data_IF_557795767258
#
_entry.id   IF_557795767258
#
_cell.length_a   1.000
_cell.length_b   1.000
_cell.length_c   1.000
_cell.angle_alpha   90.00
_cell.angle_beta   90.00
_cell.angle_gamma   90.00
#
_symmetry.space_group_name_H-M   'P 1'
#
loop_
_entity.id
_entity.type
_entity.pdbx_description
1 polymer ?
#
# COMPACT_ATOMS: atom_id res chain seq x y z
N UNK A 1 -11.07 44.65 -35.61
CA UNK A 1 -10.77 45.29 -34.35
C UNK A 1 -11.81 45.16 -33.85
N UNK A 2 -12.02 43.97 -32.10
CA UNK A 2 -12.49 44.49 -30.72
C UNK A 2 -12.41 43.09 -30.51
N UNK A 3 -11.43 43.53 -29.62
CA UNK A 3 -10.93 42.45 -28.39
C UNK A 3 -11.96 42.04 -27.66
N UNK A 4 -12.31 41.19 -26.81
CA UNK A 4 -13.16 41.10 -25.72
C UNK A 4 -12.21 40.26 -25.31
N UNK A 5 -11.17 39.90 -24.02
CA UNK A 5 -10.93 39.57 -23.06
C UNK A 5 -11.51 39.01 -21.96
N UNK A 6 -11.58 37.62 -22.19
CA UNK A 6 -12.49 36.37 -20.98
C UNK A 6 -11.06 36.32 -19.95
N UNK A 7 -10.77 36.70 -18.73
CA UNK A 7 -9.97 36.55 -17.31
C UNK A 7 -10.10 34.99 -17.47
N UNK A 8 -9.09 34.19 -17.84
CA UNK A 8 -8.54 33.07 -17.26
C UNK A 8 -7.66 33.02 -16.07
N UNK A 9 -9.30 33.12 -14.80
CA UNK A 9 -8.43 32.95 -13.51
C UNK A 9 -8.06 31.40 -13.19
N UNK A 10 -7.28 30.55 -13.80
CA UNK A 10 -6.97 29.33 -13.33
C UNK A 10 -5.14 29.62 -11.84
N UNK A 11 -6.00 28.98 -10.64
CA UNK A 11 -4.80 29.35 -9.67
C UNK A 11 -3.65 28.05 -9.90
N UNK A 12 -2.23 29.02 -9.75
CA UNK A 12 -1.38 28.33 -9.90
C UNK A 12 -1.11 27.57 -8.54
N UNK A 13 -1.45 26.85 -8.09
CA UNK A 13 -0.98 26.43 -6.98
C UNK A 13 0.25 25.22 -7.02
N UNK A 14 1.56 25.77 -7.00
CA UNK A 14 2.44 25.06 -6.99
C UNK A 14 2.98 24.44 -5.95
N UNK A 15 2.56 23.31 -4.78
CA UNK A 15 3.80 22.57 -4.17
C UNK A 15 4.87 21.89 -4.68
N UNK A 16 5.80 22.62 -4.66
CA UNK A 16 7.51 22.29 -4.89
C UNK A 16 7.82 21.20 -3.77
N UNK A 17 7.67 19.77 -4.23
CA UNK A 17 8.13 18.61 -3.70
C UNK A 17 9.64 18.49 -3.80
N UNK A 18 10.68 18.52 -3.33
CA UNK A 18 11.98 18.72 -2.99
C UNK A 18 12.40 17.09 -3.37
N UNK A 19 13.26 16.76 -4.67
CA UNK A 19 13.63 15.72 -4.80
C UNK A 19 15.03 15.40 -3.42
N UNK A 20 14.98 14.45 -2.86
CA UNK A 20 16.10 14.11 -2.32
C UNK A 20 16.74 12.36 -2.77
N UNK A 21 17.79 12.69 -3.33
CA UNK A 21 18.53 11.90 -3.80
C UNK A 21 19.15 10.90 -3.11
N UNK A 22 18.98 9.27 -3.45
CA UNK A 22 19.80 8.24 -2.14
C UNK A 22 19.68 7.35 -3.07
N UNK A 23 20.09 6.33 -4.07
CA UNK A 23 20.12 5.36 -4.62
C UNK A 23 20.77 4.48 -3.64
N UNK A 24 20.40 2.84 -3.03
CA UNK A 24 21.62 2.09 -3.62
C UNK A 24 21.14 1.29 -4.24
N UNK A 25 21.70 0.49 -5.10
CA UNK A 25 21.95 -0.79 -5.93
C UNK A 25 21.58 -2.21 -5.05
N UNK A 26 20.93 -2.46 -6.16
CA UNK A 26 20.18 -4.40 -5.89
C UNK A 26 20.88 -4.70 -6.56
N UNK A 27 22.03 -5.75 -6.33
CA UNK A 27 22.78 -6.57 -7.54
C UNK A 27 21.80 -7.70 -7.00
N UNK A 28 21.70 -8.87 -8.20
CA UNK A 28 20.50 -9.68 -8.25
C UNK A 28 20.70 -10.95 -7.75
N UNK A 29 20.09 -12.11 -6.75
CA UNK A 29 20.04 -12.95 -6.87
C UNK A 29 20.61 -14.21 -7.47
N UNK A 30 21.32 -15.30 -6.80
CA UNK A 30 21.76 -16.85 -7.64
C UNK A 30 20.96 -17.68 -6.58
N UNK A 31 20.31 -18.30 -6.42
CA UNK A 31 19.72 -19.69 -6.56
C UNK A 31 20.60 -20.84 -6.53
N UNK A 32 20.84 -21.74 -5.33
CA UNK A 32 21.24 -22.93 -5.54
C UNK A 32 20.52 -23.65 -4.93
N UNK A 33 19.96 -25.06 -5.48
CA UNK A 33 19.71 -25.96 -5.15
C UNK A 33 20.13 -27.37 -6.08
N UNK A 34 20.34 -28.36 -4.67
CA UNK A 34 20.76 -29.79 -4.90
C UNK A 34 21.51 -29.99 -3.67
N UNK A 35 21.22 -31.23 -3.10
CA UNK A 35 20.52 -32.60 -3.39
C UNK A 35 20.80 -33.52 -2.31
N UNK A 36 20.16 -34.18 -1.72
CA UNK A 36 20.32 -35.65 -1.16
C UNK A 36 19.38 -36.20 0.29
N UNK A 37 18.28 -36.88 -0.85
CA UNK A 37 17.68 -38.10 -0.12
C UNK A 37 18.45 -39.41 -0.27
N UNK A 38 18.56 -39.99 1.21
CA UNK A 38 18.05 -41.44 1.31
C UNK A 38 19.11 -41.86 2.61
N UNK A 39 18.74 -42.64 3.76
CA UNK A 39 18.27 -44.07 4.21
C UNK A 39 19.38 -44.74 4.84
N UNK A 40 18.96 -45.00 6.01
CA UNK A 40 18.93 -46.68 6.50
C UNK A 40 19.69 -46.47 7.77
N UNK A 41 19.30 -47.07 8.61
CA UNK A 41 18.60 -48.40 9.30
C UNK A 41 18.22 -48.25 10.58
N UNK A 42 17.43 -49.23 11.02
CA UNK A 42 16.93 -49.65 12.39
C UNK A 42 17.12 -50.73 12.66
N UNK A 43 17.45 -51.03 14.21
CA UNK A 43 17.41 -52.10 15.07
C UNK A 43 18.08 -51.93 16.37
N UNK A 44 16.72 -51.68 17.53
CA UNK A 44 16.80 -52.32 18.32
C UNK A 44 17.49 -53.41 19.17
N UNK A 45 17.74 -53.79 20.20
CA UNK A 45 16.68 -53.72 21.90
C UNK A 45 17.56 -53.76 23.14
N UNK A 46 16.53 -54.02 23.96
CA UNK A 46 16.93 -54.99 25.30
C UNK A 46 17.32 -54.01 26.77
N UNK A 47 16.41 -53.32 27.30
CA UNK A 47 16.17 -54.27 28.56
C UNK A 47 15.36 -53.61 29.79
N UNK A 48 14.34 -54.07 29.80
CA UNK A 48 13.11 -53.17 30.93
C UNK A 48 13.40 -53.67 32.53
N UNK A 49 12.28 -54.10 33.04
CA UNK A 49 11.79 -53.09 34.42
C UNK A 49 12.07 -53.61 35.83
N UNK A 50 11.32 -52.87 36.23
CA UNK A 50 10.76 -53.15 37.63
C UNK A 50 10.38 -52.12 38.61
N UNK A 51 9.17 -51.61 39.28
CA UNK A 51 8.45 -51.77 40.52
C UNK A 51 9.04 -51.36 41.66
N UNK A 52 8.42 -50.76 42.85
CA UNK A 52 6.98 -50.21 43.01
C UNK A 52 6.41 -50.21 44.32
N UNK A 53 5.96 -49.59 44.97
CA UNK A 53 5.05 -49.01 46.03
C UNK A 53 6.25 -49.20 47.03
N UNK A 54 6.27 -48.38 48.02
CA UNK A 54 5.57 -48.32 49.10
C UNK A 54 5.70 -47.17 50.77
N UNK A 55 5.36 -45.97 51.10
CA UNK A 55 4.12 -46.03 52.71
C UNK A 55 5.43 -45.97 53.39
N UNK A 56 4.51 -44.86 54.29
CA UNK A 56 4.67 -44.58 55.87
C UNK A 56 5.62 -43.02 56.26
N UNK A 57 4.66 -42.41 56.11
CA UNK A 57 4.14 -41.68 57.72
C UNK A 57 4.77 -42.13 58.81
N UNK A 58 4.96 -41.29 59.38
CA UNK A 58 4.85 -41.80 60.83
C UNK A 58 5.76 -40.48 61.67
N UNK A 59 4.79 -39.77 62.68
CA UNK A 59 5.48 -39.07 63.67
C UNK A 59 6.48 -39.68 64.02
N UNK A 60 7.10 -38.98 64.99
CA UNK A 60 8.20 -39.33 66.10
C UNK A 60 8.00 -37.78 67.10
N UNK A 61 7.24 -37.57 67.97
CA UNK A 61 7.24 -37.83 69.56
C UNK A 61 8.48 -37.94 70.30
N UNK A 62 8.93 -36.91 71.21
CA UNK A 62 9.61 -37.48 71.88
C UNK A 62 9.63 -36.36 73.37
N UNK A 63 8.42 -36.57 74.03
CA UNK A 63 8.64 -36.28 75.73
C UNK A 63 8.98 -37.13 75.97
N UNK A 64 10.34 -37.13 76.99
CA UNK A 64 10.52 -38.13 78.13
C UNK A 64 11.00 -37.08 79.49
N UNK A 65 9.92 -37.05 80.12
CA UNK A 65 10.47 -36.72 81.49
C UNK A 65 11.37 -38.05 82.21
N UNK A 66 12.24 -37.19 82.71
CA UNK A 66 13.05 -38.20 83.93
C UNK A 66 14.56 -37.24 84.25
N UNK A 67 14.48 -36.73 85.27
CA UNK A 67 16.09 -36.75 86.43
C UNK A 67 14.91 -35.73 87.37
N UNK A 68 14.59 -36.83 88.43
CA UNK A 68 14.05 -36.03 89.73
C UNK A 68 15.17 -37.38 90.65
N UNK A 69 16.24 -37.36 90.75
CA UNK A 69 17.23 -37.44 91.68
C UNK A 69 18.71 -36.79 91.97
N UNK A 70 18.54 -35.82 92.50
CA UNK A 70 20.21 -35.83 93.72
C UNK A 70 19.64 -34.78 94.59
N UNK A 71 18.87 -35.23 95.62
CA UNK A 71 19.33 -35.87 96.83
C UNK A 71 20.81 -35.33 97.41
N UNK A 72 19.82 -33.98 98.35
CA UNK A 72 20.86 -34.32 99.68
C UNK A 72 21.81 -34.99 99.58
N UNK A 73 23.26 -34.32 99.96
CA UNK A 73 24.07 -34.07 101.10
C UNK A 73 25.32 -34.07 100.41
N UNK A 74 25.26 -32.40 101.45
CA UNK A 74 26.21 -31.67 101.74
C UNK A 74 26.07 -31.01 102.98
N UNK A 75 25.67 -31.90 103.67
CA UNK A 75 25.39 -31.10 105.14
C UNK A 75 26.91 -31.77 105.64
N UNK A 76 27.74 -31.69 105.18
CA UNK A 76 28.71 -32.00 106.40
C UNK A 76 28.71 -30.53 107.21
N UNK A 77 28.00 -31.12 108.12
CA UNK A 77 28.77 -30.54 109.39
C UNK A 77 30.19 -30.52 109.38
N UNK A 78 30.59 -28.96 108.85
CA UNK A 78 31.61 -28.89 110.10
C UNK A 78 31.64 -27.94 110.81
N UNK A 79 31.44 -28.91 111.90
CA UNK A 79 31.67 -28.80 113.60
C UNK A 79 33.24 -28.43 113.92
N UNK A 80 33.48 -26.88 112.91
CA UNK A 80 34.66 -26.66 113.26
C UNK A 80 34.75 -24.86 113.46
N UNK A 81 33.96 -24.93 115.04
CA UNK A 81 34.52 -23.59 115.54
C UNK A 81 35.17 -22.63 114.98
N UNK A 82 35.41 -21.36 114.28
CA UNK A 82 36.28 -20.52 114.95
C UNK A 82 35.93 -20.18 116.35
N UNK A 83 36.81 -20.63 117.13
CA UNK A 83 37.18 -19.86 118.36
C UNK A 83 36.74 -18.15 118.05
N UNK A 84 35.56 -18.14 118.61
CA UNK A 84 34.87 -16.36 118.26
C UNK A 84 36.41 -15.47 119.05
N UNK A 85 36.62 -14.83 119.14
CA UNK A 85 36.92 -13.65 120.00
C UNK A 85 36.30 -13.03 119.99
N UNK A 86 35.58 -12.09 120.91
CA UNK A 86 34.58 -11.50 121.46
C UNK A 86 33.76 -10.22 120.68
N UNK A 87 33.79 -10.03 119.02
CA UNK A 87 33.37 -9.19 118.16
C UNK A 87 33.08 -9.60 116.67
N UNK A 88 32.50 -10.65 116.67
CA UNK A 88 32.24 -11.39 115.11
C UNK A 88 30.71 -11.40 115.00
N UNK A 89 29.42 -10.81 115.82
CA UNK A 89 28.43 -10.84 115.62
C UNK A 89 27.71 -10.28 114.83
N UNK A 90 28.28 -8.91 114.25
CA UNK A 90 28.07 -7.81 113.16
C UNK A 90 28.66 -8.50 111.82
N UNK A 91 29.98 -9.37 111.61
CA UNK A 91 30.82 -9.73 110.63
C UNK A 91 29.96 -11.21 110.05
N UNK A 92 29.56 -12.47 110.85
CA UNK A 92 28.82 -12.97 110.33
C UNK A 92 27.32 -12.93 109.63
N UNK A 93 26.93 -12.22 110.30
CA UNK A 93 25.42 -11.27 109.85
C UNK A 93 25.69 -10.44 109.03
N UNK A 94 26.62 -9.69 108.83
CA UNK A 94 26.96 -8.46 107.63
C UNK A 94 27.21 -9.37 106.04
N UNK A 95 28.18 -10.13 106.26
CA UNK A 95 28.20 -11.03 105.38
C UNK A 95 27.35 -11.79 104.83
N UNK A 96 26.32 -12.52 105.11
CA UNK A 96 25.35 -13.69 104.54
C UNK A 96 24.40 -12.16 104.30
N UNK A 97 24.22 -11.42 104.88
CA UNK A 97 23.31 -10.22 104.85
C UNK A 97 23.25 -9.73 102.98
N UNK A 98 24.54 -9.70 102.61
CA UNK A 98 25.14 -8.86 101.88
C UNK A 98 25.22 -10.32 100.76
N UNK A 99 25.71 -11.17 101.04
CA UNK A 99 25.54 -12.12 99.78
C UNK A 99 23.85 -12.50 99.63
N UNK A 100 23.12 -12.28 100.34
CA UNK A 100 21.64 -12.44 100.53
C UNK A 100 21.00 -11.09 99.67
N UNK A 101 21.15 -10.54 99.12
CA UNK A 101 21.20 -8.88 98.69
C UNK A 101 21.96 -8.86 97.30
N UNK A 102 22.84 -9.49 97.42
CA UNK A 102 23.74 -9.92 95.73
C UNK A 102 22.77 -11.42 95.47
N UNK A 103 22.25 -12.18 95.96
CA UNK A 103 21.59 -12.89 95.29
C UNK A 103 20.44 -12.68 94.98
N UNK A 104 19.25 -11.79 95.59
CA UNK A 104 18.54 -10.91 94.83
C UNK A 104 18.45 -10.65 93.72
N UNK A 105 19.70 -9.92 93.99
CA UNK A 105 19.71 -8.46 92.57
C UNK A 105 20.17 -9.29 91.52
N UNK A 106 21.04 -10.67 91.72
CA UNK A 106 21.46 -11.64 90.37
C UNK A 106 19.88 -12.46 90.03
N UNK A 107 19.24 -12.67 90.73
CA UNK A 107 18.09 -13.24 90.87
C UNK A 107 17.00 -11.93 89.71
N UNK A 108 16.84 -11.12 89.95
CA UNK A 108 15.85 -9.70 89.14
C UNK A 108 16.90 -9.76 87.81
N UNK A 109 17.84 -9.74 87.97
CA UNK A 109 18.46 -9.05 86.57
C UNK A 109 18.46 -11.15 85.48
N UNK A 110 18.72 -12.05 85.94
CA UNK A 110 18.57 -13.39 85.41
C UNK A 110 17.13 -13.19 85.14
N UNK A 111 15.61 -12.38 85.83
CA UNK A 111 14.08 -13.17 85.65
C UNK A 111 14.18 -11.60 84.30
N UNK A 112 14.70 -10.41 84.44
CA UNK A 112 15.13 -9.53 83.42
C UNK A 112 15.43 -9.77 81.81
N UNK A 113 16.89 -10.83 81.87
CA UNK A 113 17.62 -10.96 80.87
C UNK A 113 16.60 -12.05 80.72
N UNK A 114 15.82 -13.31 80.63
CA UNK A 114 15.04 -14.24 80.54
C UNK A 114 13.87 -13.32 79.74
N UNK A 115 13.21 -11.90 80.18
CA UNK A 115 11.94 -11.61 80.02
C UNK A 115 12.47 -10.74 78.93
N UNK A 116 13.60 -10.15 78.47
CA UNK A 116 14.38 -10.07 77.11
C UNK A 116 14.80 -10.74 76.18
N UNK A 117 15.41 -11.94 76.72
CA UNK A 117 15.14 -13.34 75.92
C UNK A 117 13.91 -13.53 74.99
N UNK A 118 12.75 -13.85 75.54
CA UNK A 118 11.67 -13.72 75.38
C UNK A 118 10.75 -12.99 74.31
N UNK A 119 11.37 -11.86 74.51
CA UNK A 119 10.66 -10.69 73.67
C UNK A 119 11.41 -11.08 72.03
N UNK A 120 13.26 -11.30 72.30
CA UNK A 120 14.02 -11.15 71.02
C UNK A 120 13.37 -12.35 70.21
N UNK A 121 13.13 -13.50 71.05
CA UNK A 121 13.05 -14.70 70.33
C UNK A 121 11.51 -14.36 69.53
N UNK A 122 10.50 -13.78 69.95
CA UNK A 122 9.69 -13.42 69.80
C UNK A 122 9.37 -12.44 68.27
N UNK A 123 10.12 -11.44 68.28
CA UNK A 123 10.61 -10.46 67.44
C UNK A 123 11.46 -11.65 66.03
N UNK A 124 12.64 -12.74 66.57
CA UNK A 124 12.57 -13.12 65.44
C UNK A 124 11.92 -13.77 64.71
N UNK A 125 11.28 -14.42 65.30
CA UNK A 125 9.75 -15.02 64.71
C UNK A 125 9.20 -14.45 63.77
N UNK A 126 7.99 -12.85 64.50
CA UNK A 126 7.91 -12.20 63.47
C UNK A 126 8.64 -11.39 62.61
N UNK A 127 9.69 -11.32 62.55
CA UNK A 127 10.88 -11.08 61.45
C UNK A 127 11.11 -12.39 60.19
N UNK A 128 11.07 -13.33 60.57
CA UNK A 128 10.79 -14.58 60.15
C UNK A 128 9.81 -15.20 58.92
N UNK A 129 8.38 -14.54 59.93
CA UNK A 129 7.12 -14.49 58.99
C UNK A 129 7.11 -13.82 57.97
N UNK A 130 7.33 -12.17 58.58
CA UNK A 130 7.23 -11.29 57.18
C UNK A 130 7.83 -11.65 56.62
N UNK A 131 9.94 -12.06 56.36
CA UNK A 131 10.41 -12.30 55.37
C UNK A 131 9.71 -13.14 54.59
N UNK A 132 9.38 -14.03 54.85
CA UNK A 132 8.92 -15.80 54.15
C UNK A 132 7.40 -15.16 53.53
N UNK A 133 6.80 -14.22 54.35
CA UNK A 133 5.71 -13.39 53.22
C UNK A 133 5.84 -12.45 51.99
N UNK A 134 7.24 -11.56 52.28
CA UNK A 134 7.75 -10.87 51.06
C UNK A 134 8.25 -11.68 50.32
N UNK A 135 9.28 -12.60 50.22
CA UNK A 135 9.53 -13.39 49.54
C UNK A 135 8.37 -14.30 48.36
N UNK A 136 7.70 -14.68 49.24
CA UNK A 136 5.77 -15.32 48.37
C UNK A 136 5.31 -14.53 47.56
N UNK A 137 5.33 -12.80 48.10
CA UNK A 137 4.56 -11.78 47.32
C UNK A 137 5.35 -11.39 46.14
N UNK A 138 6.99 -11.49 45.87
CA UNK A 138 8.10 -10.96 45.21
C UNK A 138 7.69 -11.94 44.11
N UNK A 139 7.62 -13.54 44.89
CA UNK A 139 7.59 -14.15 43.96
C UNK A 139 6.38 -14.50 42.80
N UNK A 140 5.46 -13.99 43.19
CA UNK A 140 4.30 -14.10 42.67
C UNK A 140 4.04 -12.81 41.43
N UNK A 141 4.50 -11.57 42.07
CA UNK A 141 4.60 -10.78 41.12
C UNK A 141 5.51 -10.86 40.17
N UNK A 142 6.44 -11.40 40.54
CA UNK A 142 7.88 -11.88 38.87
C UNK A 142 6.71 -12.71 38.24
N UNK A 143 6.38 -13.67 38.71
CA UNK A 143 5.58 -14.61 37.71
C UNK A 143 4.44 -13.91 36.99
N UNK A 144 3.55 -12.96 37.27
CA UNK A 144 2.54 -12.39 36.80
C UNK A 144 3.52 -11.27 35.84
N UNK A 145 4.47 -10.56 36.45
CA UNK A 145 5.67 -10.00 35.80
C UNK A 145 6.10 -10.96 34.30
N UNK A 146 6.27 -11.50 34.38
CA UNK A 146 6.29 -12.66 32.93
C UNK A 146 5.74 -13.31 32.56
N UNK A 147 4.21 -13.60 32.85
CA UNK A 147 3.40 -14.23 31.71
C UNK A 147 2.83 -12.70 31.42
N UNK A 148 2.80 -11.51 31.52
CA UNK A 148 2.74 -10.07 31.35
C UNK A 148 3.82 -9.70 29.75
N UNK A 149 4.87 -10.17 29.99
CA UNK A 149 5.88 -9.87 29.24
C UNK A 149 5.91 -10.95 28.11
N UNK A 150 5.56 -12.03 28.26
CA UNK A 150 4.88 -12.95 27.49
C UNK A 150 3.88 -13.14 26.30
N UNK A 151 3.00 -12.47 27.11
CA UNK A 151 1.65 -11.70 26.30
C UNK A 151 2.22 -10.31 25.52
N UNK A 152 2.59 -9.93 25.79
CA UNK A 152 3.23 -8.66 25.28
C UNK A 152 3.84 -9.17 23.95
N UNK A 153 4.97 -9.90 23.87
CA UNK A 153 5.69 -10.46 22.99
C UNK A 153 5.41 -10.68 22.36
N UNK A 154 3.69 -11.99 22.28
CA UNK A 154 3.02 -12.47 21.05
C UNK A 154 2.20 -11.35 20.45
N UNK A 155 1.50 -10.47 21.37
CA UNK A 155 1.05 -9.17 20.42
C UNK A 155 2.07 -8.20 19.47
N UNK A 156 3.61 -8.08 20.08
CA UNK A 156 4.03 -7.11 18.84
C UNK A 156 4.10 -8.36 17.63
N UNK A 157 4.57 -9.80 18.31
CA UNK A 157 4.96 -10.49 16.91
C UNK A 157 3.97 -10.80 15.68
N UNK A 158 2.26 -10.43 16.45
CA UNK A 158 1.21 -10.76 15.37
C UNK A 158 1.30 -9.13 15.45
N UNK A 159 1.03 -8.43 15.57
CA UNK A 159 1.07 -7.20 14.89
C UNK A 159 2.02 -6.31 14.28
N UNK A 160 3.16 -6.88 13.77
CA UNK A 160 4.79 -7.25 13.30
C UNK A 160 4.20 -7.96 12.07
N UNK A 161 3.24 -9.49 11.90
CA UNK A 161 2.83 -9.90 10.84
C UNK A 161 1.57 -8.91 10.50
N UNK A 162 0.75 -8.42 11.12
CA UNK A 162 -0.25 -7.91 10.57
C UNK A 162 0.47 -6.40 9.49
N UNK A 163 1.01 -5.82 9.90
CA UNK A 163 1.77 -4.67 9.74
C UNK A 163 2.32 -5.00 8.12
N UNK A 164 3.38 -6.19 8.23
CA UNK A 164 3.82 -7.10 7.01
C UNK A 164 3.04 -7.07 5.72
N UNK A 165 1.59 -7.92 6.27
CA UNK A 165 0.54 -8.24 5.27
C UNK A 165 0.20 -7.03 4.80
N UNK A 166 -0.22 -6.10 5.48
CA UNK A 166 -0.87 -4.74 4.91
C UNK A 166 -0.03 -3.96 3.97
N UNK A 167 1.62 -4.09 4.45
CA UNK A 167 2.43 -3.62 3.37
C UNK A 167 2.38 -4.20 2.26
N UNK A 168 2.34 -5.62 2.12
CA UNK A 168 2.17 -6.05 1.28
C UNK A 168 0.71 -6.01 0.02
N UNK A 169 -0.23 -6.01 0.99
CA UNK A 169 -1.69 -5.64 0.06
C UNK A 169 -1.48 -4.43 -0.65
N UNK A 170 -1.10 -3.07 0.26
CA UNK A 170 -1.12 -2.28 -0.10
C UNK A 170 0.19 -2.16 -1.31
N UNK A 171 1.32 -2.31 -1.41
CA UNK A 171 2.02 -2.77 -2.30
C UNK A 171 1.46 -3.29 -4.06
N UNK A 172 0.46 -4.24 -3.51
CA UNK A 172 0.09 -5.25 -4.90
C UNK A 172 -1.20 -4.45 -5.28
N UNK A 173 -1.84 -3.31 -4.18
CA UNK A 173 -2.86 -2.76 -4.79
C UNK A 173 -2.16 -1.28 -5.67
N UNK A 174 -1.28 -0.87 -5.09
CA UNK A 174 -0.86 0.30 -6.06
C UNK A 174 0.41 -0.33 -7.04
N UNK A 175 0.57 -1.39 -7.35
CA UNK A 175 1.11 -1.79 -8.43
C UNK A 175 0.06 -2.33 -9.37
N UNK A 176 -1.05 -2.18 -8.70
CA UNK A 176 -2.33 -2.77 -9.96
C UNK A 176 -2.70 -1.25 -10.60
N UNK A 177 -3.00 -0.54 -9.33
CA UNK A 177 -3.47 0.81 -10.13
C UNK A 177 -2.42 1.44 -10.96
N UNK A 178 -1.20 1.22 -10.76
CA UNK A 178 -0.01 2.35 -11.76
C UNK A 178 -0.17 1.60 -13.16
N UNK A 179 -0.43 -0.40 -12.99
CA UNK A 179 -0.63 -0.59 -14.19
C UNK A 179 -2.14 -0.13 -14.98
N UNK A 180 -3.01 -0.32 -14.37
CA UNK A 180 -4.71 0.54 -14.95
C UNK A 180 -4.57 1.54 -15.56
N UNK A 181 -3.42 2.72 -14.80
CA UNK A 181 -3.45 4.13 -15.27
C UNK A 181 -2.76 4.13 -16.27
N UNK A 182 -1.24 3.24 -16.37
CA UNK A 182 -0.78 3.70 -17.78
C UNK A 182 -1.38 2.87 -19.11
N UNK A 183 -2.23 1.30 -18.81
CA UNK A 183 -2.77 0.99 -19.71
C UNK A 183 -3.72 1.88 -20.48
N UNK A 184 -4.63 2.90 -19.21
CA UNK A 184 -5.39 3.59 -20.31
C UNK A 184 -4.77 4.67 -20.98
N UNK A 185 -3.74 5.30 -20.38
CA UNK A 185 -2.58 6.18 -20.97
C UNK A 185 -2.71 5.90 -22.45
N UNK A 186 -1.77 4.60 -22.75
CA UNK A 186 -1.23 3.77 -23.88
C UNK A 186 -2.58 3.89 -24.79
N UNK A 187 -4.06 3.57 -24.26
CA UNK A 187 -5.37 3.03 -25.16
C UNK A 187 -5.33 4.84 -25.23
N UNK A 188 -5.38 6.14 -24.72
CA UNK A 188 -6.06 6.89 -25.00
C UNK A 188 -4.91 7.72 -26.03
N UNK A 189 -4.01 7.24 -25.67
CA UNK A 189 -2.82 7.79 -27.04
C UNK A 189 -3.33 7.27 -28.20
N UNK A 190 -3.58 6.01 -28.45
CA UNK A 190 -3.67 5.32 -29.60
C UNK A 190 -4.63 5.63 -30.17
N UNK A 191 -6.05 5.83 -29.19
CA UNK A 191 -7.30 6.65 -30.35
C UNK A 191 -6.82 8.03 -30.57
N UNK A 192 -6.11 8.59 -29.86
CA UNK A 192 -5.70 9.82 -30.52
C UNK A 192 -4.84 10.31 -31.45
N UNK A 193 -4.11 9.14 -31.94
CA UNK A 193 -3.35 9.15 -33.16
C UNK A 193 -4.23 8.92 -34.39
N UNK A 194 -4.99 8.02 -33.95
CA UNK A 194 -5.68 7.39 -34.91
C UNK A 194 -6.83 8.72 -35.74
N UNK A 195 -7.42 9.34 -34.73
CA UNK A 195 -8.38 10.17 -35.16
C UNK A 195 -7.43 11.21 -35.57
N UNK A 196 -6.29 11.84 -35.49
CA UNK A 196 -5.90 12.68 -36.16
C UNK A 196 -4.95 11.83 -37.30
N UNK A 197 -4.63 11.07 -37.55
CA UNK A 197 -4.44 10.52 -38.44
C UNK A 197 -5.81 10.51 -40.08
N UNK A 198 -6.75 9.87 -38.91
CA UNK A 198 -8.16 9.66 -39.94
C UNK A 198 -8.47 11.65 -40.79
N UNK A 199 -8.70 12.81 -39.55
CA UNK A 199 -8.59 13.78 -40.18
C UNK A 199 -7.77 14.29 -41.09
N UNK A 200 -6.61 13.96 -40.94
CA UNK A 200 -5.40 14.26 -42.09
C UNK A 200 -5.90 14.02 -43.66
N UNK A 201 -6.09 12.22 -43.53
CA UNK A 201 -6.50 11.40 -44.70
C UNK A 201 -8.06 12.44 -45.05
N UNK A 202 -9.30 12.32 -44.13
CA UNK A 202 -10.35 13.49 -44.85
C UNK A 202 -9.94 14.59 -44.99
N UNK A 203 -9.12 15.39 -45.16
CA UNK A 203 -8.57 16.70 -45.26
C UNK A 203 -7.61 17.02 -47.02
N UNK A 204 -7.18 15.69 -46.66
CA UNK A 204 -6.01 15.22 -48.04
C UNK A 204 -7.37 14.70 -48.90
N UNK A 205 -8.18 14.12 -48.83
CA UNK A 205 -9.60 14.00 -49.75
C UNK A 205 -10.18 15.22 -49.87
N UNK A 206 -10.74 15.66 -49.10
CA UNK A 206 -11.80 16.78 -49.64
C UNK A 206 -11.21 17.83 -50.29
N UNK A 207 -9.45 17.67 -50.02
CA UNK A 207 -8.53 19.10 -51.30
C UNK A 207 -8.93 18.24 -52.15
N UNK A 208 -8.43 17.44 -52.39
CA UNK A 208 -8.31 16.24 -53.97
C UNK A 208 -9.57 16.87 -54.85
N UNK A 209 -10.35 16.28 -53.76
CA UNK A 209 -12.12 16.32 -54.33
C UNK A 209 -12.27 17.81 -54.72
N UNK A 210 -12.13 18.57 -54.00
CA UNK A 210 -12.19 20.06 -54.36
C UNK A 210 -11.45 20.60 -55.41
N UNK A 211 -10.14 20.29 -55.86
CA UNK A 211 -9.45 20.53 -56.62
C UNK A 211 -9.91 19.68 -58.34
N UNK A 212 -10.33 18.00 -58.01
CA UNK A 212 -11.43 17.45 -59.52
C UNK A 212 -12.92 19.08 -59.75
N UNK A 213 -13.33 19.56 -58.77
CA UNK A 213 -14.52 19.88 -58.68
C UNK A 213 -13.95 21.58 -59.55
N UNK A 214 -12.82 22.20 -59.43
CA UNK A 214 -12.27 23.15 -60.29
C UNK A 214 -12.19 22.82 -61.13
N UNK A 215 -11.24 21.56 -61.51
CA UNK A 215 -11.08 21.12 -63.24
C UNK A 215 -12.04 20.67 -63.97
N UNK A 216 -12.94 20.42 -63.80
CA UNK A 216 -14.23 20.58 -64.28
C UNK A 216 -15.47 21.82 -64.45
N UNK A 217 -15.12 22.44 -63.39
CA UNK A 217 -15.85 23.66 -63.63
C UNK A 217 -15.09 24.52 -64.72
N UNK A 218 -13.89 24.38 -64.64
CA UNK A 218 -12.90 25.09 -65.90
C UNK A 218 -13.74 24.20 -67.31
N UNK A 219 -13.69 22.89 -67.14
CA UNK A 219 -14.10 22.19 -68.56
C UNK A 219 -15.18 22.06 -68.85
N UNK A 220 -16.12 22.95 -67.98
CA UNK A 220 -17.64 23.16 -68.09
C UNK A 220 -18.01 23.99 -68.56
N UNK A 221 -16.83 25.69 -68.43
CA UNK A 221 -17.05 26.87 -68.94
C UNK A 221 -16.02 27.46 -70.30
N UNK A 222 -15.30 26.39 -70.76
CA UNK A 222 -14.82 25.87 -72.22
C UNK A 222 -15.96 25.09 -72.87
N UNK A 223 -16.14 24.61 -72.30
CA UNK A 223 -17.67 23.98 -72.97
C UNK A 223 -18.30 24.74 -73.43
N UNK A 224 -18.96 25.78 -72.91
CA UNK A 224 -20.39 26.37 -72.84
C UNK A 224 -19.61 27.60 -74.04
N UNK A 225 -17.89 28.12 -73.87
CA UNK A 225 -17.98 29.16 -74.78
C UNK A 225 -17.58 28.44 -76.03
N UNK A 226 -17.43 27.14 -76.67
CA UNK A 226 -17.44 26.02 -77.61
C UNK A 226 -18.92 25.96 -78.04
N UNK A 227 -19.57 25.89 -77.51
CA UNK A 227 -21.32 25.88 -77.87
C UNK A 227 -21.35 26.99 -78.46
N UNK A 228 -21.21 28.10 -77.53
CA UNK A 228 -21.57 29.52 -77.70
C UNK A 228 -21.09 29.56 -79.61
N UNK A 229 -19.72 29.61 -79.51
CA UNK A 229 -19.50 29.76 -81.32
C UNK A 229 -19.94 29.08 -81.86
N UNK A 230 -20.46 27.55 -81.87
CA UNK A 230 -21.17 26.97 -82.80
C UNK A 230 -22.56 27.34 -82.63
N UNK A 231 -23.68 27.60 -81.77
CA UNK A 231 -24.72 28.85 -82.34
C UNK A 231 -24.78 29.75 -83.32
N UNK A 232 -23.12 30.53 -82.74
CA UNK A 232 -23.28 31.45 -83.57
C UNK A 232 -22.78 31.50 -84.97
N UNK A 233 -21.82 30.54 -85.22
CA UNK A 233 -21.84 29.95 -86.56
C UNK A 233 -22.92 29.59 -87.30
N UNK A 234 -24.00 28.67 -86.47
CA UNK A 234 -25.42 28.04 -87.22
C UNK A 234 -26.04 29.24 -87.80
N UNK A 235 -25.86 30.21 -87.36
CA UNK A 235 -27.05 31.95 -86.69
C UNK A 235 -26.39 32.12 -88.50
N UNK A 236 -24.72 32.34 -88.51
CA UNK A 236 -23.86 33.24 -89.59
C UNK A 236 -24.16 32.51 -90.87
N UNK A 237 -24.43 30.84 -91.13
CA UNK A 237 -24.33 29.79 -92.04
C UNK A 237 -25.97 29.93 -92.41
N UNK A 238 -26.73 29.89 -91.29
CA UNK A 238 -28.18 29.80 -92.22
C UNK A 238 -28.51 31.59 -93.11
N UNK A 239 -28.24 32.76 -92.25
CA UNK A 239 -27.85 34.13 -92.69
C UNK A 239 -27.26 34.16 -94.57
N UNK A 240 -26.39 33.52 -94.46
CA UNK A 240 -25.69 32.95 -95.78
C UNK A 240 -26.24 31.78 -96.62
N UNK A 241 -26.95 31.19 -96.31
CA UNK A 241 -28.20 30.12 -97.21
C UNK A 241 -29.71 30.74 -97.84
N UNK A 242 -29.74 31.92 -96.65
CA UNK A 242 -31.21 32.99 -97.23
C UNK A 242 -30.76 33.71 -98.13
N UNK A 243 -29.42 34.26 -97.70
CA UNK A 243 -28.83 35.46 -99.00
C UNK A 243 -28.91 34.69 -100.19
N UNK A 244 -28.17 33.57 -100.71
CA UNK A 244 -28.22 32.64 -101.68
C UNK A 244 -29.37 32.11 -101.93
N UNK A 245 -30.22 31.92 -101.57
CA UNK A 245 -31.31 31.72 -102.12
C UNK A 245 -31.91 32.45 -102.33
N UNK A 246 -31.93 34.31 -101.81
CA UNK A 246 -32.54 35.23 -102.27
C UNK A 246 -32.16 35.47 -103.95
N UNK A 247 -30.49 34.78 -104.02
CA UNK A 247 -29.94 35.63 -105.01
C UNK A 247 -30.31 34.23 -106.45
N UNK A 248 -30.68 33.30 -106.06
CA UNK A 248 -30.85 32.12 -106.87
C UNK A 248 -32.60 32.64 -107.42
N UNK A 249 -33.27 32.85 -106.31
CA UNK A 249 -34.67 33.53 -106.98
C UNK A 249 -34.70 34.55 -107.86
N UNK A 250 -33.81 35.65 -107.77
CA UNK A 250 -33.52 36.96 -108.53
C UNK A 250 -33.05 35.86 -109.77
N UNK A 251 -32.11 35.66 -110.09
CA UNK A 251 -31.41 34.77 -111.34
C UNK A 251 -32.59 34.28 -111.87
N UNK A 252 -33.48 33.60 -111.15
CA UNK A 252 -35.02 32.70 -112.22
C UNK A 252 -35.78 33.55 -112.45
N UNK A 253 -35.95 34.46 -111.82
CA UNK A 253 -36.90 35.28 -112.41
C UNK A 253 -36.25 36.31 -113.39
N UNK A 254 -34.87 36.91 -113.58
CA UNK A 254 -33.99 37.93 -114.43
C UNK A 254 -34.22 36.32 -116.01
N UNK A 255 -33.68 35.10 -115.67
CA UNK A 255 -34.03 34.27 -116.24
C UNK A 255 -35.42 34.58 -116.74
N UNK A 256 -36.16 34.15 -116.74
CA UNK A 256 -37.72 33.72 -116.97
C UNK A 256 -38.46 35.06 -117.76
N UNK A 257 -38.34 36.48 -117.45
CA UNK A 257 -38.28 37.77 -118.22
C UNK A 257 -37.61 37.86 -119.54
N UNK A 258 -36.10 37.41 -119.38
CA UNK A 258 -35.39 37.02 -120.58
C UNK A 258 -35.93 36.57 -121.71
N UNK A 259 -36.27 35.33 -121.39
CA UNK A 259 -36.95 34.02 -122.23
C UNK A 259 -38.10 34.75 -122.75
N UNK A 260 -38.94 35.10 -121.59
CA UNK A 260 -40.41 36.12 -122.44
C UNK A 260 -39.99 36.19 -123.18
N UNK A 261 -39.16 37.94 -122.80
CA UNK A 261 -39.20 38.61 -124.10
C UNK A 261 -38.78 38.32 -125.46
N UNK A 262 -37.39 37.54 -125.01
CA UNK A 262 -37.14 36.53 -126.34
C UNK A 262 -38.19 36.03 -127.24
N UNK A 263 -39.19 35.19 -126.72
CA UNK A 263 -40.26 34.69 -127.30
C UNK A 263 -41.13 35.53 -127.95
N UNK A 264 -41.56 37.18 -127.09
CA UNK A 264 -41.78 38.26 -127.89
C UNK A 264 -41.27 38.77 -129.13
N UNK A 265 -40.21 38.97 -129.28
CA UNK A 265 -39.09 39.87 -130.30
C UNK A 265 -39.07 38.42 -131.12
N UNK A 266 -39.25 37.09 -130.81
CA UNK A 266 -39.81 35.75 -131.92
C UNK A 266 -40.73 36.11 -132.69
N UNK A 267 -42.11 36.49 -131.82
CA UNK A 267 -43.37 36.62 -132.10
C UNK A 267 -43.14 37.60 -133.06
N UNK A 268 -42.62 38.77 -132.75
CA UNK A 268 -42.52 40.18 -133.65
C UNK A 268 -42.01 40.15 -134.45
N UNK A 269 -40.90 39.13 -135.00
CA UNK A 269 -40.20 38.65 -136.38
C UNK A 269 -41.37 37.98 -136.99
N UNK A 270 -41.69 37.17 -136.52
CA UNK A 270 -42.39 36.32 -137.54
C UNK A 270 -44.07 36.89 -138.20
N UNK A 271 -44.66 37.70 -137.06
CA UNK A 271 -45.64 38.76 -137.64
C UNK A 271 -44.95 39.70 -138.48
N UNK A 272 -43.64 40.36 -138.31
CA UNK A 272 -43.45 41.41 -139.36
C UNK A 272 -42.96 40.93 -140.60
N UNK A 273 -42.71 39.47 -140.65
CA UNK A 273 -42.00 39.00 -141.82
C UNK A 273 -43.32 38.36 -142.70
N UNK A 274 -44.65 38.44 -142.25
CA UNK A 274 -46.04 37.95 -142.81
C UNK A 274 -46.51 39.59 -143.50
N UNK A 275 -46.21 40.36 -142.71
CA UNK A 275 -46.65 41.87 -143.55
C UNK A 275 -46.26 42.47 -144.72
N UNK A 276 -45.12 41.33 -145.30
CA UNK A 276 -44.44 42.21 -146.55
C UNK A 276 -44.53 41.04 -147.28
N UNK A 277 -45.71 40.42 -147.64
CA UNK A 277 -46.06 39.34 -148.84
C UNK A 277 -47.48 40.01 -149.34
#
# INVERSE_FOLDING_TARGET
MEENKEDNLINNEITFIESNEGSPSMISNSINKNDSEHNNEQLKDENHPANSLTGQILASSNEDTTNKQQKELNDVNIDSQPIVPQNVEEVITGDAIDNNAIKEKLKDEIEFLLSEKSALQTEIKKLKQNYRSDQAEKSLEMNQLKATLLALKKEKESLAADITSFQQDMGSWLHTLQQNTQHSINCLESLYQRDSQEKRELLSEMTSMNEELNRRGETISSLKEVVSMYEKKVIELNNQQDCSLNTIKQLREELTDRTQRLHDLSNQQETNSNIIC
#
